data_IF_478777459461
#
_entry.id   IF_478777459461
#
_cell.length_a   1.000
_cell.length_b   1.000
_cell.length_c   1.000
_cell.angle_alpha   90.00
_cell.angle_beta   90.00
_cell.angle_gamma   90.00
#
_symmetry.space_group_name_H-M   'P 1'
#
loop_
_entity.id
_entity.type
_entity.pdbx_description
1 polymer ?
#
# COMPACT_ATOMS: atom_id res chain seq x y z
N UNK A 1 9.30 7.04 20.57
CA UNK A 1 9.30 7.47 18.86
C UNK A 1 8.34 8.44 18.63
N UNK A 2 8.87 9.65 18.30
CA UNK A 2 7.69 10.43 17.65
C UNK A 2 7.15 10.23 16.48
N UNK A 3 5.80 9.28 16.14
CA UNK A 3 5.50 9.43 15.18
C UNK A 3 5.23 10.10 14.20
N UNK A 4 5.78 10.68 12.76
CA UNK A 4 5.74 11.70 11.89
C UNK A 4 4.53 11.90 11.13
N UNK A 5 3.55 12.39 12.02
CA UNK A 5 2.06 12.55 11.25
C UNK A 5 1.83 13.50 10.42
N UNK A 6 2.15 13.54 9.21
CA UNK A 6 1.67 14.51 8.41
C UNK A 6 1.23 14.68 6.92
N UNK A 7 -0.20 15.25 6.85
CA UNK A 7 -0.66 14.81 5.67
C UNK A 7 -0.16 14.33 4.60
N UNK A 8 0.60 13.62 3.91
CA UNK A 8 1.35 13.10 2.57
C UNK A 8 0.74 13.90 1.37
N UNK A 9 1.26 14.18 0.15
CA UNK A 9 0.84 15.12 -0.91
C UNK A 9 0.21 13.58 -1.99
N UNK A 10 -0.60 13.95 -2.92
CA UNK A 10 -1.16 13.17 -3.43
C UNK A 10 0.00 12.75 -4.44
N UNK A 11 0.26 10.73 -4.64
CA UNK A 11 0.90 10.19 -5.37
C UNK A 11 0.14 9.26 -6.70
N UNK A 12 0.75 8.68 -7.23
CA UNK A 12 0.00 7.92 -8.45
C UNK A 12 0.42 6.47 -7.32
N UNK A 13 -0.76 5.46 -7.78
CA UNK A 13 -0.59 3.85 -7.18
C UNK A 13 -1.26 3.29 -8.13
N UNK A 14 -0.90 2.09 -8.26
CA UNK A 14 -1.48 0.82 -8.32
C UNK A 14 -1.81 -0.14 -7.58
N UNK A 15 -2.98 -1.04 -7.60
CA UNK A 15 -2.82 -2.56 -7.02
C UNK A 15 -2.97 -2.99 -7.52
N UNK A 16 -2.32 -4.69 -7.61
CA UNK A 16 -2.22 -5.90 -8.11
C UNK A 16 -2.61 -6.96 -6.66
N UNK A 17 -3.53 -8.01 -7.74
CA UNK A 17 -4.00 -9.07 -6.87
C UNK A 17 -3.35 -10.35 -7.59
N UNK A 18 -2.78 -11.20 -6.63
CA UNK A 18 -2.20 -12.49 -7.36
C UNK A 18 -2.46 -13.48 -6.21
N UNK A 19 -1.93 -15.26 -6.50
CA UNK A 19 -1.97 -16.10 -5.93
C UNK A 19 -0.53 -16.50 -5.62
N UNK A 20 -0.43 -16.84 -4.39
CA UNK A 20 1.34 -17.63 -4.30
C UNK A 20 1.17 -18.57 -3.18
N UNK A 21 1.38 -19.53 -3.56
CA UNK A 21 1.58 -20.79 -2.70
C UNK A 21 -0.12 -20.92 -2.01
N UNK A 22 -0.79 -20.65 -3.09
CA UNK A 22 -2.61 -20.94 -2.74
C UNK A 22 -3.11 -19.45 -1.84
N UNK A 23 -2.15 -18.96 -1.76
CA UNK A 23 -2.98 -18.15 -0.45
C UNK A 23 -3.00 -16.86 -1.25
N UNK A 24 -4.11 -15.76 -1.00
CA UNK A 24 -4.21 -14.44 -1.94
C UNK A 24 -3.45 -13.48 -1.44
N UNK A 25 -3.07 -12.68 -2.25
CA UNK A 25 -2.57 -10.80 -1.88
C UNK A 25 -2.81 -9.78 -2.87
N UNK A 26 -3.04 -8.92 -2.04
CA UNK A 26 -2.88 -7.56 -2.54
C UNK A 26 -1.63 -6.78 -2.24
N UNK A 27 -0.97 -6.43 -3.00
CA UNK A 27 -0.11 -5.17 -3.21
C UNK A 27 -0.44 -3.96 -4.06
N UNK A 28 -0.35 -2.83 -3.49
CA UNK A 28 -0.36 -1.11 -3.89
C UNK A 28 0.79 -1.08 -3.84
N UNK A 29 1.74 -0.19 -5.10
CA UNK A 29 3.09 0.33 -5.19
C UNK A 29 2.06 1.80 -5.15
N UNK A 30 3.17 2.81 -4.68
CA UNK A 30 3.18 3.90 -4.68
C UNK A 30 4.31 4.57 -5.64
N UNK A 31 4.50 4.96 -6.53
CA UNK A 31 5.26 6.02 -7.42
C UNK A 31 5.23 7.46 -6.99
N UNK A 32 6.41 7.74 -6.72
CA UNK A 32 6.96 8.96 -6.00
C UNK A 32 6.86 10.26 -7.01
N UNK A 33 6.79 11.27 -6.86
CA UNK A 33 6.15 12.54 -7.94
C UNK A 33 6.65 12.35 -9.14
N UNK A 34 5.72 13.28 -10.18
CA UNK A 34 5.77 12.90 -11.10
C UNK A 34 7.19 13.24 -11.99
N UNK A 35 8.10 13.27 -11.44
CA UNK A 35 9.75 14.40 -11.77
C UNK A 35 10.22 13.29 -11.57
N UNK A 36 9.86 11.78 -10.94
CA UNK A 36 10.92 10.53 -10.82
C UNK A 36 11.05 10.44 -12.54
N UNK A 37 12.40 10.36 -13.33
CA UNK A 37 12.20 10.17 -14.49
C UNK A 37 12.46 8.68 -15.02
N UNK A 38 12.35 7.40 -13.71
CA UNK A 38 12.69 5.94 -13.35
C UNK A 38 11.03 5.88 -13.65
N UNK A 39 10.47 5.51 -14.66
CA UNK A 39 8.81 5.16 -14.83
C UNK A 39 8.85 3.53 -14.39
N UNK A 40 8.41 3.39 -13.73
CA UNK A 40 7.79 1.97 -13.42
C UNK A 40 8.47 1.36 -12.39
N UNK A 41 9.50 2.14 -11.70
CA UNK A 41 9.78 1.54 -10.56
C UNK A 41 8.81 2.02 -8.90
N UNK A 42 8.39 0.98 -8.16
CA UNK A 42 7.45 1.62 -7.35
C UNK A 42 8.32 2.24 -6.10
N UNK A 43 7.97 3.47 -5.54
CA UNK A 43 8.92 3.95 -4.61
C UNK A 43 8.85 3.10 -3.10
N UNK A 44 7.47 3.04 -2.89
CA UNK A 44 7.03 1.78 -1.83
C UNK A 44 5.77 0.75 -2.27
N UNK A 45 6.41 -0.33 -1.70
CA UNK A 45 5.39 -1.27 -1.78
C UNK A 45 5.05 -1.81 -0.51
N UNK A 46 3.52 -1.86 -0.43
CA UNK A 46 2.85 -2.17 0.83
C UNK A 46 2.02 -3.90 0.18
N UNK A 47 2.15 -4.77 1.06
CA UNK A 47 1.35 -5.99 0.25
C UNK A 47 0.33 -6.78 1.53
N UNK A 48 -0.97 -6.82 1.73
CA UNK A 48 -1.33 -7.69 2.50
C UNK A 48 -1.59 -9.04 2.22
N UNK A 49 -1.95 -9.71 2.85
CA UNK A 49 -2.38 -11.74 3.00
C UNK A 49 -3.86 -11.51 3.21
N UNK A 50 -4.47 -12.52 3.62
CA UNK A 50 -6.22 -12.50 3.84
C UNK A 50 -6.18 -12.20 5.39
N UNK A 51 -5.25 -12.75 6.27
CA UNK A 51 -5.02 -12.18 7.97
C UNK A 51 -4.89 -10.81 8.01
N UNK A 52 -3.82 -10.39 7.47
CA UNK A 52 -3.45 -8.60 7.48
C UNK A 52 -4.49 -7.88 6.67
N UNK A 53 -5.37 -7.69 5.60
CA UNK A 53 -6.52 -7.12 5.49
C UNK A 53 -7.33 -7.63 6.14
N UNK A 54 -8.05 -8.36 6.74
CA UNK A 54 -8.68 -8.55 7.89
C UNK A 54 -8.45 -7.17 8.98
N UNK A 55 -6.86 -7.55 9.35
CA UNK A 55 -6.96 -6.62 10.55
C UNK A 55 -7.05 -5.17 10.86
N UNK A 56 -6.70 -4.26 8.75
CA UNK A 56 -6.48 -3.85 8.16
C UNK A 56 -8.10 -2.69 8.17
N UNK A 57 -9.02 -3.56 8.03
CA UNK A 57 -10.42 -3.41 7.70
C UNK A 57 -11.09 -3.10 8.90
N UNK A 58 -10.48 -3.93 10.25
CA UNK A 58 -11.53 -3.74 11.21
C UNK A 58 -10.81 -2.44 12.12
N UNK A 59 -9.48 -2.05 12.01
CA UNK A 59 -8.91 -0.68 12.12
C UNK A 59 -9.91 0.35 11.68
N UNK A 60 -9.54 0.19 10.28
CA UNK A 60 -10.28 0.95 9.63
C UNK A 60 -11.59 1.42 9.85
N UNK A 61 -12.32 0.29 9.98
CA UNK A 61 -13.78 0.09 10.59
C UNK A 61 -14.34 0.76 12.01
N UNK A 62 -13.22 0.69 12.59
CA UNK A 62 -13.46 1.32 14.08
C UNK A 62 -13.29 2.05 14.32
N UNK A 63 -12.07 2.81 13.38
CA UNK A 63 -11.92 4.82 13.61
C UNK A 63 -12.45 5.63 12.87
N UNK A 64 -13.09 4.81 11.56
CA UNK A 64 -13.76 6.06 11.06
C UNK A 64 -14.80 5.52 10.75
#
# INVERSE_FOLDING_TARGET
>A
MTKNVRVHGTVDATYTVFVKGGEKYIQINTYGSKERQVKGVASQSIQFNKSSVRQLLEIIGNEF
#
